data_IF_388821589554
#
_entry.id   IF_388821589554
#
_cell.length_a   1.000
_cell.length_b   1.000
_cell.length_c   1.000
_cell.angle_alpha   90.00
_cell.angle_beta   90.00
_cell.angle_gamma   90.00
#
_symmetry.space_group_name_H-M   'P 1'
#
loop_
_entity.id
_entity.type
_entity.pdbx_description
1 polymer ?
#
# COMPACT_ATOMS: atom_id res chain seq x y z
N UNK A 1 -16.09 -37.18 -25.21
CA UNK A 1 -15.34 -36.56 -26.66
C UNK A 1 -14.29 -38.11 -26.48
N UNK A 2 -14.21 -37.78 -28.09
CA UNK A 2 -13.55 -39.39 -28.70
C UNK A 2 -11.85 -38.86 -28.67
N UNK A 3 -11.36 -40.11 -28.60
CA UNK A 3 -9.54 -39.42 -28.12
C UNK A 3 -9.43 -39.45 -29.63
N UNK A 4 -7.96 -38.85 -29.91
CA UNK A 4 -6.79 -38.36 -31.24
C UNK A 4 -6.44 -39.81 -30.90
N UNK A 5 -6.56 -40.78 -32.13
CA UNK A 5 -5.37 -42.12 -31.92
C UNK A 5 -4.66 -41.65 -33.24
N UNK A 6 -3.11 -41.87 -33.11
CA UNK A 6 -2.32 -41.35 -34.00
C UNK A 6 -1.64 -42.92 -34.53
N UNK A 7 -1.71 -43.46 -35.50
CA UNK A 7 -0.73 -44.83 -35.82
C UNK A 7 0.25 -43.81 -36.58
N UNK A 8 1.29 -44.54 -35.99
CA UNK A 8 2.85 -43.64 -36.35
C UNK A 8 3.63 -44.99 -37.13
N UNK A 9 4.36 -44.26 -38.06
CA UNK A 9 5.09 -45.09 -39.02
C UNK A 9 6.66 -44.26 -38.91
N UNK A 10 7.63 -44.90 -39.03
CA UNK A 10 8.89 -43.89 -39.29
C UNK A 10 9.36 -43.84 -40.71
N UNK A 11 9.65 -42.63 -41.16
CA UNK A 11 9.95 -42.84 -42.50
C UNK A 11 11.47 -43.38 -42.81
N UNK A 12 11.76 -44.50 -43.44
CA UNK A 12 12.73 -44.97 -43.77
C UNK A 12 13.50 -44.46 -45.35
N UNK A 13 14.69 -43.72 -44.95
CA UNK A 13 15.33 -43.52 -46.21
C UNK A 13 16.14 -44.18 -46.63
N UNK A 14 16.60 -44.62 -47.43
CA UNK A 14 17.86 -45.55 -48.29
C UNK A 14 18.10 -44.99 -49.73
N UNK A 15 19.43 -44.29 -49.32
CA UNK A 15 20.26 -44.08 -50.31
C UNK A 15 21.31 -44.94 -50.94
N UNK A 16 21.45 -45.24 -52.19
CA UNK A 16 22.69 -46.30 -52.81
C UNK A 16 23.89 -45.14 -52.45
N UNK A 17 24.46 -44.96 -51.34
CA UNK A 17 25.21 -43.82 -51.26
C UNK A 17 26.79 -44.57 -51.46
N UNK A 18 27.03 -45.99 -51.13
CA UNK A 18 28.49 -46.10 -51.92
C UNK A 18 28.59 -46.47 -52.79
N UNK A 19 27.32 -46.58 -54.19
CA UNK A 19 27.81 -46.60 -55.65
C UNK A 19 27.72 -45.29 -56.23
N UNK A 20 27.21 -44.10 -55.59
CA UNK A 20 27.23 -42.69 -55.88
C UNK A 20 28.35 -42.21 -55.58
N UNK A 21 28.81 -42.46 -53.80
CA UNK A 21 30.22 -42.19 -53.88
C UNK A 21 31.60 -42.61 -54.22
N UNK A 22 31.52 -43.97 -54.94
CA UNK A 22 32.67 -44.38 -55.49
C UNK A 22 32.33 -43.80 -57.16
N UNK A 23 31.64 -43.48 -57.93
CA UNK A 23 31.53 -42.95 -59.23
C UNK A 23 32.09 -41.45 -58.81
N UNK A 24 31.60 -40.88 -57.75
CA UNK A 24 31.59 -39.31 -57.30
C UNK A 24 33.93 -39.21 -57.13
N UNK A 25 34.10 -40.19 -56.69
CA UNK A 25 35.76 -40.90 -56.31
C UNK A 25 36.26 -40.79 -57.57
N UNK A 26 35.72 -41.91 -58.28
CA UNK A 26 36.83 -41.96 -59.76
C UNK A 26 36.72 -40.96 -60.63
N UNK A 27 35.77 -39.97 -60.91
CA UNK A 27 35.65 -38.98 -61.56
C UNK A 27 36.17 -37.66 -60.85
N UNK A 28 36.43 -37.73 -59.74
CA UNK A 28 37.24 -36.41 -58.97
C UNK A 28 38.53 -36.79 -59.32
N UNK A 29 39.55 -37.91 -59.16
CA UNK A 29 40.22 -38.10 -59.13
C UNK A 29 41.14 -37.82 -60.16
N UNK A 30 40.39 -37.76 -61.70
CA UNK A 30 40.72 -37.59 -62.91
C UNK A 30 41.53 -35.74 -62.62
N UNK A 31 40.73 -34.97 -62.10
CA UNK A 31 40.57 -33.45 -61.48
C UNK A 31 41.95 -33.29 -60.69
N UNK A 32 42.41 -34.33 -59.86
CA UNK A 32 43.22 -34.23 -58.88
C UNK A 32 44.24 -33.28 -59.17
N UNK A 33 45.16 -32.81 -58.65
CA UNK A 33 46.34 -31.65 -59.09
C UNK A 33 46.28 -31.29 -60.69
N UNK A 34 45.00 -31.20 -61.39
CA UNK A 34 45.09 -30.34 -62.43
C UNK A 34 45.68 -28.79 -62.20
N UNK A 35 46.74 -28.77 -63.05
CA UNK A 35 47.36 -27.17 -62.62
C UNK A 35 46.62 -26.36 -63.91
N UNK A 36 46.43 -25.45 -63.75
CA UNK A 36 46.05 -24.46 -64.59
C UNK A 36 46.39 -23.34 -65.76
N UNK A 37 46.52 -23.54 -66.79
CA UNK A 37 47.59 -22.94 -67.79
C UNK A 37 46.37 -22.61 -68.94
N UNK A 38 47.27 -21.20 -69.86
CA UNK A 38 46.48 -20.30 -70.63
C UNK A 38 45.52 -21.67 -71.70
N UNK A 39 46.60 -22.48 -72.02
CA UNK A 39 45.29 -23.55 -72.69
C UNK A 39 44.55 -24.13 -72.82
N UNK A 40 44.69 -24.93 -71.22
CA UNK A 40 43.76 -25.41 -70.35
C UNK A 40 42.33 -24.88 -69.99
N UNK A 41 42.70 -23.73 -69.53
CA UNK A 41 41.64 -22.85 -68.91
C UNK A 41 40.08 -22.89 -69.10
N UNK A 42 39.84 -22.88 -70.34
CA UNK A 42 38.01 -22.72 -70.93
C UNK A 42 37.92 -24.07 -70.41
N UNK A 43 38.59 -25.42 -70.70
CA UNK A 43 37.97 -26.57 -69.56
C UNK A 43 37.66 -26.76 -68.71
N UNK A 44 38.86 -25.98 -68.04
CA UNK A 44 38.91 -26.25 -66.15
C UNK A 44 37.56 -25.17 -66.01
N UNK A 45 37.59 -24.09 -66.93
CA UNK A 45 36.27 -23.34 -66.01
C UNK A 45 34.69 -24.47 -66.41
N UNK A 46 34.77 -24.93 -67.65
CA UNK A 46 33.44 -25.98 -67.86
C UNK A 46 33.37 -27.07 -66.70
N UNK A 47 34.69 -27.65 -66.70
CA UNK A 47 34.30 -28.90 -65.51
C UNK A 47 34.39 -28.62 -64.57
N UNK A 48 34.68 -26.84 -63.59
CA UNK A 48 34.36 -26.56 -62.59
C UNK A 48 32.71 -25.69 -62.42
N UNK A 49 32.10 -25.82 -63.27
CA UNK A 49 30.91 -25.71 -63.58
C UNK A 49 29.99 -26.87 -63.57
N UNK A 50 30.54 -28.17 -64.35
CA UNK A 50 29.61 -29.48 -63.91
C UNK A 50 29.76 -29.62 -62.78
N UNK A 51 31.18 -29.51 -61.81
CA UNK A 51 31.17 -30.41 -60.33
C UNK A 51 30.35 -29.44 -59.37
N UNK A 52 30.45 -27.93 -59.61
CA UNK A 52 29.38 -26.98 -58.83
C UNK A 52 27.62 -27.52 -58.94
N UNK A 53 27.35 -27.61 -60.20
CA UNK A 53 25.86 -28.04 -60.83
C UNK A 53 25.55 -29.42 -60.00
N UNK A 54 26.60 -30.49 -59.80
CA UNK A 54 26.19 -31.73 -59.44
C UNK A 54 26.44 -31.96 -57.92
N UNK A 55 27.36 -30.42 -57.22
CA UNK A 55 27.45 -30.54 -55.54
C UNK A 55 25.83 -29.58 -55.52
N UNK A 56 24.90 -28.95 -56.38
CA UNK A 56 24.03 -28.01 -55.81
C UNK A 56 22.85 -29.11 -55.81
N UNK A 57 22.88 -30.04 -57.22
CA UNK A 57 21.89 -31.47 -57.36
C UNK A 57 21.63 -32.19 -56.05
N UNK A 58 22.84 -32.09 -55.32
CA UNK A 58 22.86 -33.08 -54.26
C UNK A 58 22.06 -32.69 -53.19
N UNK A 59 22.63 -31.08 -53.18
CA UNK A 59 21.97 -30.40 -51.79
C UNK A 59 20.29 -30.13 -52.08
N UNK A 60 19.92 -29.82 -53.35
CA UNK A 60 18.51 -29.67 -54.03
C UNK A 60 17.64 -30.81 -53.33
N UNK A 61 18.51 -32.42 -53.91
CA UNK A 61 18.01 -33.28 -54.03
C UNK A 61 17.53 -33.72 -51.95
N UNK A 62 18.92 -33.51 -50.90
CA UNK A 62 18.32 -33.48 -49.70
C UNK A 62 17.19 -32.76 -49.41
N UNK A 63 17.05 -31.32 -49.70
CA UNK A 63 16.20 -30.55 -49.43
C UNK A 63 14.61 -30.88 -49.65
N UNK A 64 14.60 -31.77 -51.13
CA UNK A 64 13.33 -32.10 -51.80
C UNK A 64 12.93 -33.51 -50.88
N UNK A 65 14.17 -34.31 -50.44
CA UNK A 65 13.47 -35.75 -49.76
C UNK A 65 12.95 -35.20 -48.21
N UNK A 66 13.71 -33.95 -47.61
CA UNK A 66 13.14 -33.59 -46.31
C UNK A 66 11.82 -32.76 -46.46
N UNK A 67 11.84 -32.13 -47.64
CA UNK A 67 10.23 -31.21 -47.47
C UNK A 67 9.15 -32.49 -47.62
N UNK A 68 9.43 -33.35 -48.75
CA UNK A 68 8.74 -34.76 -49.11
C UNK A 68 8.13 -35.66 -47.85
N UNK A 69 9.32 -35.61 -46.99
CA UNK A 69 8.96 -36.46 -45.58
C UNK A 69 8.35 -35.20 -44.69
N UNK A 70 8.60 -34.01 -44.46
CA UNK A 70 8.26 -32.97 -43.35
C UNK A 70 6.97 -33.03 -44.00
N UNK A 71 5.82 -33.38 -45.36
CA UNK A 71 4.04 -32.85 -45.59
C UNK A 71 3.53 -33.41 -44.96
N UNK A 72 3.78 -34.97 -44.85
CA UNK A 72 2.66 -35.31 -43.35
C UNK A 72 2.51 -35.19 -41.92
N UNK A 73 3.96 -34.54 -41.58
CA UNK A 73 4.02 -33.94 -40.12
C UNK A 73 3.69 -32.77 -40.10
N UNK A 74 3.48 -31.56 -41.20
CA UNK A 74 2.92 -30.34 -41.40
C UNK A 74 1.82 -30.53 -41.54
N UNK A 75 0.66 -31.63 -42.30
CA UNK A 75 -0.50 -31.82 -42.45
C UNK A 75 -0.98 -32.48 -40.46
N UNK A 76 -0.18 -33.32 -39.98
CA UNK A 76 -0.94 -33.80 -39.09
C UNK A 76 -0.83 -32.44 -37.59
N UNK A 77 0.00 -31.57 -37.88
CA UNK A 77 0.32 -29.84 -37.13
C UNK A 77 -1.01 -29.03 -36.92
N UNK A 78 -1.33 -29.03 -38.90
CA UNK A 78 -2.61 -28.37 -38.78
C UNK A 78 -3.50 -28.66 -38.71
N UNK A 79 -3.97 -30.40 -38.92
CA UNK A 79 -5.08 -31.03 -38.26
C UNK A 79 -4.97 -30.68 -36.49
N UNK A 80 -4.58 -31.15 -36.21
CA UNK A 80 -4.23 -30.52 -34.60
C UNK A 80 -4.74 -28.93 -34.06
N UNK A 81 -3.83 -28.59 -34.99
CA UNK A 81 -4.36 -27.06 -34.79
C UNK A 81 -5.49 -26.44 -34.79
N UNK A 82 -6.36 -26.89 -36.06
CA UNK A 82 -7.89 -26.63 -36.61
C UNK A 82 -8.72 -27.46 -35.49
N UNK A 83 -8.77 -28.62 -34.87
CA UNK A 83 -9.07 -29.01 -33.60
C UNK A 83 -8.55 -27.93 -32.37
N UNK A 84 -8.09 -27.38 -31.86
CA UNK A 84 -7.63 -26.20 -31.02
C UNK A 84 -8.34 -25.32 -31.61
N UNK A 85 -8.42 -24.56 -32.68
CA UNK A 85 -9.06 -23.79 -33.08
C UNK A 85 -10.85 -23.99 -32.99
N UNK A 86 -10.92 -24.86 -32.82
CA UNK A 86 -12.76 -25.45 -33.20
C UNK A 86 -13.14 -25.39 -31.99
N UNK A 87 -12.17 -25.72 -30.40
CA UNK A 87 -12.62 -25.37 -29.13
C UNK A 87 -12.20 -24.34 -28.89
N UNK A 88 -11.20 -23.51 -29.45
CA UNK A 88 -10.90 -22.10 -28.95
C UNK A 88 -12.15 -20.70 -29.39
N UNK A 89 -12.79 -21.18 -30.75
CA UNK A 89 -13.93 -20.41 -31.30
C UNK A 89 -14.98 -20.44 -30.30
N UNK A 90 -15.59 -21.86 -29.63
CA UNK A 90 -16.35 -22.21 -28.65
C UNK A 90 -16.05 -21.61 -27.04
N UNK A 91 -14.87 -22.00 -26.61
CA UNK A 91 -14.38 -21.36 -25.51
C UNK A 91 -14.06 -20.10 -24.93
N UNK A 92 -13.85 -19.15 -25.92
CA UNK A 92 -14.16 -18.10 -25.56
C UNK A 92 -15.34 -17.29 -25.68
N UNK A 93 -16.31 -17.32 -26.28
CA UNK A 93 -17.82 -16.67 -25.77
C UNK A 93 -18.38 -17.09 -24.75
N UNK A 94 -17.77 -18.62 -24.58
CA UNK A 94 -18.27 -18.81 -22.75
C UNK A 94 -17.74 -18.59 -21.88
N UNK A 95 -16.05 -18.18 -22.15
CA UNK A 95 -15.43 -17.67 -21.22
C UNK A 95 -15.58 -16.10 -21.19
N UNK A 96 -16.33 -15.82 -22.05
CA UNK A 96 -16.42 -13.78 -21.92
C UNK A 96 -17.84 -14.10 -21.37
N UNK A 97 -18.80 -14.62 -21.62
CA UNK A 97 -20.08 -14.83 -21.21
C UNK A 97 -20.20 -15.19 -19.37
N UNK A 98 -19.06 -15.96 -19.10
CA UNK A 98 -18.98 -16.33 -17.77
C UNK A 98 -18.45 -14.87 -17.07
N UNK A 99 -17.48 -14.14 -17.71
CA UNK A 99 -16.69 -12.83 -17.15
C UNK A 99 -17.97 -11.94 -16.87
N UNK A 100 -18.88 -11.78 -18.13
CA UNK A 100 -20.28 -10.74 -17.93
C UNK A 100 -21.02 -10.90 -16.73
N UNK A 101 -21.36 -12.60 -16.28
CA UNK A 101 -22.04 -12.41 -15.52
C UNK A 101 -21.29 -12.70 -14.01
N UNK A 102 -20.16 -13.01 -13.81
CA UNK A 102 -19.21 -12.84 -12.69
C UNK A 102 -18.92 -11.44 -12.51
N UNK A 103 -18.70 -10.39 -13.36
CA UNK A 103 -19.04 -8.73 -13.23
C UNK A 103 -20.28 -8.41 -12.70
N UNK A 104 -21.15 -8.67 -13.36
CA UNK A 104 -22.45 -8.32 -12.96
C UNK A 104 -23.13 -8.57 -11.25
N UNK A 105 -22.95 -9.91 -11.19
CA UNK A 105 -22.69 -10.46 -9.41
C UNK A 105 -21.97 -9.54 -9.01
N UNK A 106 -20.82 -9.36 -9.74
CA UNK A 106 -19.87 -8.69 -8.55
C UNK A 106 -20.21 -6.71 -8.39
N UNK A 107 -21.12 -5.90 -9.11
CA UNK A 107 -21.65 -4.92 -9.08
C UNK A 107 -23.13 -4.75 -8.15
N UNK A 108 -23.59 -5.85 -8.41
CA UNK A 108 -25.11 -6.28 -7.50
C UNK A 108 -24.21 -6.42 -6.32
N UNK A 109 -23.43 -7.00 -5.76
CA UNK A 109 -22.82 -7.32 -4.07
C UNK A 109 -22.41 -5.54 -3.60
N UNK A 110 -21.81 -4.93 -4.83
CA UNK A 110 -21.33 -3.29 -4.87
C UNK A 110 -22.52 -2.60 -4.18
N UNK A 111 -23.37 -2.76 -5.16
CA UNK A 111 -24.88 -2.22 -4.80
C UNK A 111 -25.32 -2.35 -3.59
N UNK A 112 -25.23 -3.60 -3.33
CA UNK A 112 -26.09 -4.16 -1.71
C UNK A 112 -25.37 -3.70 -0.73
N UNK A 113 -24.06 -3.80 -0.77
CA UNK A 113 -22.90 -3.30 0.19
C UNK A 113 -22.75 -1.80 0.42
N UNK A 114 -23.54 -1.18 -0.49
CA UNK A 114 -23.19 0.72 -0.58
C UNK A 114 -24.63 0.69 -0.02
N UNK A 115 -25.87 -0.02 0.24
CA UNK A 115 -27.20 0.18 0.46
C UNK A 115 -27.18 0.08 2.38
N UNK A 116 -25.90 -1.16 2.25
CA UNK A 116 -25.98 -1.59 3.80
C UNK A 116 -25.04 -0.63 4.48
N UNK A 117 -23.81 0.06 3.95
CA UNK A 117 -23.43 1.31 3.99
C UNK A 117 -24.35 2.13 4.59
N UNK A 118 -25.66 2.63 3.74
CA UNK A 118 -26.38 3.82 3.97
C UNK A 118 -27.00 3.73 5.35
N UNK A 119 -27.76 2.21 5.34
CA UNK A 119 -28.87 1.58 6.11
C UNK A 119 -28.23 1.82 7.41
N UNK A 120 -26.28 1.45 7.69
CA UNK A 120 -25.93 1.47 8.95
C UNK A 120 -25.42 2.93 9.50
N UNK A 121 -25.11 3.72 8.73
CA UNK A 121 -24.62 5.33 9.19
C UNK A 121 -26.00 5.70 9.31
N UNK A 122 -27.00 5.35 8.20
CA UNK A 122 -28.85 6.04 9.38
C UNK A 122 -28.72 5.20 10.89
N UNK A 123 -28.27 3.95 11.20
CA UNK A 123 -28.98 3.14 12.50
C UNK A 123 -27.94 3.71 12.99
N UNK A 124 -26.24 3.97 13.30
CA UNK A 124 -25.93 4.28 13.87
C UNK A 124 -25.81 6.04 14.18
N UNK A 125 -26.18 6.91 13.46
CA UNK A 125 -26.54 8.39 13.20
C UNK A 125 -24.94 8.67 13.27
N UNK A 126 -24.00 8.43 12.48
CA UNK A 126 -22.47 8.84 11.85
C UNK A 126 -22.90 10.37 11.43
N UNK A 127 -21.85 10.97 11.62
CA UNK A 127 -21.32 12.33 11.19
C UNK A 127 -20.71 11.93 9.63
N UNK A 128 -20.96 13.21 8.95
CA UNK A 128 -20.34 13.41 7.47
C UNK A 128 -18.94 12.63 7.56
N UNK A 129 -18.30 13.26 8.59
CA UNK A 129 -16.70 12.70 8.57
C UNK A 129 -16.28 11.52 9.18
N UNK A 130 -17.31 10.76 9.70
CA UNK A 130 -17.49 9.45 10.24
C UNK A 130 -18.25 8.49 9.16
N UNK A 131 -18.83 8.88 8.41
CA UNK A 131 -19.40 8.45 7.72
C UNK A 131 -18.69 8.25 5.87
N UNK A 132 -18.02 9.01 5.80
CA UNK A 132 -16.87 8.88 4.87
C UNK A 132 -16.03 7.74 4.97
N UNK A 133 -15.78 7.33 6.23
CA UNK A 133 -14.40 6.35 6.73
C UNK A 133 -15.13 4.93 6.11
N UNK A 134 -16.68 4.96 6.03
CA UNK A 134 -17.00 3.61 6.08
C UNK A 134 -17.08 3.34 4.22
N UNK A 135 -16.84 2.25 3.67
CA UNK A 135 -16.38 2.41 2.39
C UNK A 135 -16.50 0.96 2.00
N UNK A 136 -16.86 0.60 0.60
CA UNK A 136 -16.78 -0.60 0.28
C UNK A 136 -15.62 -0.99 0.16
N UNK A 137 -15.21 -2.08 0.41
CA UNK A 137 -14.33 -2.66 0.78
C UNK A 137 -13.99 -4.19 -0.60
N UNK A 138 -13.03 -4.33 -0.73
CA UNK A 138 -12.89 -5.24 -2.22
C UNK A 138 -13.40 -6.82 -1.47
N UNK A 139 -13.22 -7.18 -0.44
CA UNK A 139 -13.26 -8.22 0.19
C UNK A 139 -14.95 -8.45 -0.03
N UNK A 140 -16.10 -7.48 -0.54
CA UNK A 140 -17.24 -7.40 -0.21
C UNK A 140 -18.13 -8.17 -1.75
N UNK A 141 -16.76 -7.85 -3.22
CA UNK A 141 -17.17 -8.04 -3.57
C UNK A 141 -16.83 -9.79 -4.58
N UNK A 142 -15.87 -10.57 -3.04
CA UNK A 142 -15.85 -11.82 -3.19
C UNK A 142 -17.22 -12.61 -4.07
N UNK A 143 -17.21 -13.49 -5.16
CA UNK A 143 -18.34 -13.84 -5.07
C UNK A 143 -18.67 -15.08 -4.43
N UNK A 144 -17.64 -15.88 -3.70
CA UNK A 144 -18.05 -16.37 -2.90
C UNK A 144 -18.57 -15.95 -1.35
N UNK A 145 -18.41 -14.71 -0.85
CA UNK A 145 -18.68 -14.16 0.17
C UNK A 145 -20.34 -14.14 0.41
N UNK A 146 -20.76 -13.96 1.48
CA UNK A 146 -22.44 -13.97 1.49
C UNK A 146 -22.40 -12.68 1.70
N UNK A 147 -23.70 -12.24 1.69
CA UNK A 147 -24.04 -11.07 2.04
C UNK A 147 -24.63 -10.68 3.56
N UNK A 148 -24.79 -11.82 4.01
CA UNK A 148 -24.59 -11.81 6.31
C UNK A 148 -23.66 -11.07 6.59
N UNK A 149 -22.26 -11.84 5.84
CA UNK A 149 -21.43 -11.66 6.73
C UNK A 149 -20.57 -10.32 6.24
N UNK A 150 -20.90 -9.71 4.89
CA UNK A 150 -20.57 -8.18 4.52
C UNK A 150 -21.53 -7.13 5.21
N UNK A 151 -23.18 -7.45 5.64
CA UNK A 151 -23.21 -6.26 7.08
C UNK A 151 -22.76 -6.48 7.94
N UNK A 152 -22.75 -7.54 8.63
CA UNK A 152 -22.29 -7.77 10.03
C UNK A 152 -21.06 -7.38 10.24
N UNK A 153 -19.81 -7.56 8.86
CA UNK A 153 -18.81 -6.51 8.73
C UNK A 153 -18.85 -5.24 8.79
N UNK A 154 -19.79 -4.35 8.05
CA UNK A 154 -20.10 -3.21 7.90
C UNK A 154 -20.66 -2.63 9.51
N UNK A 155 -21.63 -3.28 9.48
CA UNK A 155 -22.60 -3.08 10.72
C UNK A 155 -21.21 -3.00 12.34
N UNK A 156 -20.29 -4.19 12.16
CA UNK A 156 -19.17 -3.74 13.31
C UNK A 156 -18.57 -2.72 13.28
N UNK A 157 -18.10 -2.57 12.29
CA UNK A 157 -17.68 -1.27 11.45
C UNK A 157 -18.14 0.08 11.80
N UNK A 158 -19.21 0.38 11.51
CA UNK A 158 -20.13 1.33 11.41
C UNK A 158 -20.60 1.56 13.66
N UNK A 159 -20.06 0.14 14.39
CA UNK A 159 -20.57 0.28 15.65
C UNK A 159 -18.83 0.98 16.35
N UNK A 160 -17.76 0.46 15.42
CA UNK A 160 -16.79 1.19 16.25
C UNK A 160 -16.43 2.45 15.80
N UNK A 161 -16.69 2.71 14.87
CA UNK A 161 -16.72 4.50 13.90
C UNK A 161 -17.77 5.58 14.74
N UNK A 162 -18.83 5.12 15.34
CA UNK A 162 -19.63 5.23 16.50
C UNK A 162 -19.47 5.33 17.55
N UNK A 163 -19.16 4.52 18.06
CA UNK A 163 -17.96 4.59 19.74
C UNK A 163 -16.72 5.93 19.36
N UNK A 164 -16.37 6.04 18.22
CA UNK A 164 -15.00 7.03 18.00
C UNK A 164 -15.57 8.41 18.11
N UNK A 165 -16.75 8.79 17.42
CA UNK A 165 -17.38 9.37 17.48
C UNK A 165 -18.16 10.19 18.53
N UNK A 166 -18.33 8.98 19.71
CA UNK A 166 -19.16 9.57 20.79
C UNK A 166 -18.06 10.05 21.83
N UNK A 167 -16.92 9.26 21.67
CA UNK A 167 -15.37 9.37 22.47
C UNK A 167 -15.10 10.52 22.49
N UNK A 168 -14.81 11.61 21.11
CA UNK A 168 -14.41 12.80 20.23
C UNK A 168 -15.91 14.18 21.12
N UNK A 169 -16.86 13.52 20.89
CA UNK A 169 -17.95 14.33 21.39
C UNK A 169 -17.68 14.45 23.09
N UNK A 170 -17.54 13.42 23.58
CA UNK A 170 -17.56 13.81 25.23
C UNK A 170 -16.31 14.01 25.73
N UNK A 171 -15.44 14.39 24.69
CA UNK A 171 -13.70 14.72 25.04
C UNK A 171 -14.12 16.50 24.77
N UNK A 172 -14.68 16.47 23.85
CA UNK A 172 -15.18 17.96 23.69
C UNK A 172 -15.67 18.82 24.89
N UNK A 173 -16.58 17.67 25.29
CA UNK A 173 -18.25 18.21 26.26
C UNK A 173 -16.84 18.77 27.60
N UNK A 174 -15.83 17.33 27.96
CA UNK A 174 -15.48 18.06 28.97
C UNK A 174 -14.23 18.86 28.90
N UNK A 175 -13.90 19.57 27.84
CA UNK A 175 -12.92 20.31 27.70
C UNK A 175 -13.53 21.75 27.73
N UNK A 176 -15.20 21.90 26.84
CA UNK A 176 -15.36 22.87 27.26
C UNK A 176 -16.06 22.93 28.90
N UNK A 177 -16.21 22.31 29.33
CA UNK A 177 -16.82 21.93 30.97
C UNK A 177 -15.62 23.21 32.00
N UNK A 178 -14.21 22.24 31.70
CA UNK A 178 -12.96 22.44 32.28
C UNK A 178 -12.72 23.91 32.11
N UNK A 179 -12.94 24.18 30.29
CA UNK A 179 -12.71 25.60 30.10
C UNK A 179 -13.87 26.81 30.65
N UNK A 180 -14.95 26.64 30.60
CA UNK A 180 -16.16 27.36 31.78
C UNK A 180 -16.01 27.91 33.00
N UNK A 181 -15.21 26.50 33.14
CA UNK A 181 -14.94 26.20 34.92
C UNK A 181 -14.01 27.40 35.23
N UNK A 182 -12.96 27.05 34.18
CA UNK A 182 -11.39 27.70 34.74
C UNK A 182 -11.90 29.43 34.21
N UNK A 183 -12.57 29.66 33.28
CA UNK A 183 -13.37 31.08 32.89
C UNK A 183 -14.12 31.97 34.23
N UNK A 184 -15.06 30.74 34.74
CA UNK A 184 -15.84 31.49 35.66
C UNK A 184 -14.59 31.81 37.32
N UNK A 185 -13.54 31.18 36.58
CA UNK A 185 -12.95 31.25 37.98
C UNK A 185 -11.77 32.72 38.32
N UNK A 186 -11.40 33.18 37.34
CA UNK A 186 -10.47 34.40 36.62
C UNK A 186 -11.60 35.32 36.77
N UNK A 187 -12.69 35.08 35.56
CA UNK A 187 -13.95 36.44 35.76
C UNK A 187 -14.42 37.15 37.28
N UNK A 188 -14.18 36.57 38.52
CA UNK A 188 -14.40 36.73 39.77
C UNK A 188 -13.50 37.83 40.21
N UNK A 189 -12.68 37.89 39.19
CA UNK A 189 -11.46 39.18 39.87
C UNK A 189 -11.53 40.23 38.19
N UNK A 190 -11.85 40.40 37.57
CA UNK A 190 -11.80 40.88 36.41
C UNK A 190 -13.01 41.47 36.06
N UNK A 191 -12.78 42.57 35.60
CA UNK A 191 -14.30 43.70 35.59
C UNK A 191 -14.46 43.49 33.85
N UNK A 192 -13.77 42.86 33.03
CA UNK A 192 -13.40 42.62 31.70
C UNK A 192 -14.09 41.11 31.98
N UNK A 193 -14.91 40.69 31.49
CA UNK A 193 -15.41 38.97 31.36
C UNK A 193 -14.76 38.71 30.32
N UNK A 194 -13.74 37.44 30.22
CA UNK A 194 -13.73 36.43 28.84
C UNK A 194 -14.71 35.04 29.37
N UNK A 195 -15.28 35.04 27.68
CA UNK A 195 -16.30 34.06 27.33
C UNK A 195 -15.88 32.52 26.41
N UNK A 196 -16.69 32.40 26.58
CA UNK A 196 -16.03 30.58 26.21
C UNK A 196 -15.74 30.80 24.59
N UNK A 197 -16.62 31.79 23.73
CA UNK A 197 -16.78 31.62 22.11
C UNK A 197 -14.92 31.84 21.75
N UNK A 198 -14.39 33.14 23.17
CA UNK A 198 -13.19 33.60 23.04
C UNK A 198 -12.12 32.52 23.11
N UNK A 199 -12.45 31.55 23.65
CA UNK A 199 -11.09 30.13 23.21
C UNK A 199 -12.21 28.96 22.21
N UNK A 200 -13.04 28.77 21.89
CA UNK A 200 -13.90 27.93 21.04
C UNK A 200 -12.86 27.11 19.91
N UNK A 201 -12.23 28.24 19.01
CA UNK A 201 -11.45 28.09 18.03
C UNK A 201 -10.19 27.36 18.59
N UNK A 202 -9.73 27.10 19.92
CA UNK A 202 -8.47 26.12 20.35
C UNK A 202 -9.22 25.01 20.43
N UNK A 203 -10.70 24.57 20.88
CA UNK A 203 -10.94 23.11 20.43
C UNK A 203 -11.13 22.48 18.57
N UNK A 204 -11.32 23.16 17.71
CA UNK A 204 -11.19 22.83 16.34
C UNK A 204 -9.95 22.53 15.99
N UNK A 205 -9.02 23.88 16.43
CA UNK A 205 -7.32 23.41 16.65
C UNK A 205 -6.94 22.36 17.18
N UNK A 206 -7.89 21.60 18.02
CA UNK A 206 -7.35 20.28 18.81
C UNK A 206 -6.37 20.68 19.71
N UNK A 207 -6.42 21.63 20.46
CA UNK A 207 -5.36 21.93 21.25
C UNK A 207 -5.22 21.33 22.80
N UNK A 208 -4.16 20.80 22.99
CA UNK A 208 -4.33 20.32 24.27
C UNK A 208 -4.49 21.58 25.84
N UNK A 209 -5.93 20.19 26.48
CA UNK A 209 -6.60 21.26 27.39
C UNK A 209 -5.71 22.12 28.26
N UNK A 210 -4.22 21.20 28.97
CA UNK A 210 -3.59 22.31 29.75
C UNK A 210 -2.81 23.26 29.20
N UNK A 211 -2.87 23.46 27.88
CA UNK A 211 -2.54 24.58 26.74
C UNK A 211 -3.60 25.69 26.86
N UNK A 212 -4.47 25.23 26.61
CA UNK A 212 -5.89 26.27 26.82
C UNK A 212 -6.22 26.55 27.77
N UNK A 213 -6.04 25.90 29.04
CA UNK A 213 -6.39 26.30 30.19
C UNK A 213 -5.20 27.42 30.77
N UNK A 214 -3.98 27.22 30.54
CA UNK A 214 -3.05 28.34 30.47
C UNK A 214 -3.08 29.42 29.64
N UNK A 215 -3.95 29.00 28.36
CA UNK A 215 -3.71 30.55 27.53
C UNK A 215 -5.20 31.66 28.03
N UNK A 216 -5.88 30.52 29.11
CA UNK A 216 -6.90 31.62 29.58
C UNK A 216 -6.88 32.00 30.70
N UNK A 217 -5.42 31.58 31.53
CA UNK A 217 -4.63 32.02 32.71
C UNK A 217 -4.28 33.39 31.90
N UNK A 218 -3.37 33.38 30.87
CA UNK A 218 -2.83 34.19 30.68
C UNK A 218 -3.10 35.38 30.17
N UNK A 219 -4.69 35.21 29.31
CA UNK A 219 -5.61 36.25 29.03
C UNK A 219 -6.10 37.22 30.25
N UNK A 220 -6.40 36.24 31.04
CA UNK A 220 -7.03 36.82 32.45
C UNK A 220 -6.09 37.92 32.98
N UNK A 221 -4.88 37.38 33.01
CA UNK A 221 -3.79 38.15 33.87
C UNK A 221 -3.41 39.37 32.81
N UNK A 222 -3.09 39.42 31.44
CA UNK A 222 -3.02 40.82 31.14
C UNK A 222 -4.42 41.63 30.92
N UNK A 223 -5.13 40.87 31.16
CA UNK A 223 -6.17 41.84 31.47
C UNK A 223 -6.57 42.20 32.75
N UNK A 224 -6.25 41.74 33.77
CA UNK A 224 -6.28 42.44 34.90
C UNK A 224 -4.96 43.31 35.27
N UNK A 225 -3.98 43.22 34.36
CA UNK A 225 -2.76 44.20 34.31
C UNK A 225 -3.27 45.50 33.56
N UNK A 226 -4.17 45.42 32.72
CA UNK A 226 -4.68 46.38 31.83
C UNK A 226 -5.75 47.18 33.11
N UNK A 227 -6.95 46.62 33.12
CA UNK A 227 -7.69 47.11 34.06
C UNK A 227 -7.26 47.96 35.40
N UNK A 228 -5.88 47.35 35.74
CA UNK A 228 -5.47 48.00 37.06
C UNK A 228 -4.25 48.92 36.62
N UNK A 229 -3.65 48.76 35.54
CA UNK A 229 -2.92 49.93 34.73
C UNK A 229 -3.31 51.28 34.32
N UNK A 230 -4.91 51.19 34.15
CA UNK A 230 -5.75 52.28 33.87
C UNK A 230 -6.10 53.36 35.25
N UNK A 231 -5.38 53.05 36.49
CA UNK A 231 -5.61 53.68 37.81
C UNK A 231 -4.08 54.27 37.92
N UNK A 232 -3.22 53.63 37.24
CA UNK A 232 -1.62 54.35 37.53
C UNK A 232 -1.25 55.32 36.57
N UNK A 233 -1.47 55.66 35.92
CA UNK A 233 -1.27 56.83 34.91
C UNK A 233 -0.54 58.14 35.83
N UNK A 234 -0.71 58.28 37.11
CA UNK A 234 -0.19 59.35 37.66
C UNK A 234 1.31 59.09 38.00
N UNK A 235 1.91 58.09 37.85
CA UNK A 235 3.57 57.75 38.21
C UNK A 235 3.93 57.71 37.02
N UNK A 236 5.33 58.19 36.90
CA UNK A 236 6.50 57.51 35.72
C UNK A 236 7.09 55.84 36.13
N UNK A 237 7.11 55.19 34.48
CA UNK A 237 8.45 54.70 33.72
C UNK A 237 9.11 54.25 35.07
N UNK A 238 9.41 52.78 34.90
CA UNK A 238 10.61 52.25 33.98
C UNK A 238 10.52 50.93 34.08
N UNK A 239 10.59 49.70 33.26
CA UNK A 239 11.15 48.70 33.09
C UNK A 239 12.50 48.23 33.67
N UNK A 240 11.84 46.62 34.23
CA UNK A 240 13.28 45.53 34.27
C UNK A 240 11.92 44.57 33.62
N UNK A 241 13.11 43.53 32.75
CA UNK A 241 12.71 42.46 32.94
C UNK A 241 13.32 41.53 33.82
N UNK A 242 12.47 40.83 34.40
CA UNK A 242 13.00 39.50 35.63
C UNK A 242 11.99 38.66 35.50
N UNK A 243 12.47 37.34 35.12
CA UNK A 243 12.14 35.77 35.14
C UNK A 243 12.04 35.76 36.30
N UNK A 244 11.46 35.61 37.34
CA UNK A 244 11.35 35.13 38.59
C UNK A 244 10.49 33.25 39.34
N UNK A 245 11.10 32.83 38.92
CA UNK A 245 10.97 31.15 39.83
C UNK A 245 9.80 31.39 41.10
N UNK A 246 8.68 31.28 41.03
CA UNK A 246 7.69 30.81 42.13
C UNK A 246 6.33 30.26 41.49
N UNK A 247 6.51 28.99 40.92
CA UNK A 247 5.45 27.68 41.37
C UNK A 247 5.37 26.72 42.22
N UNK A 248 6.84 26.41 42.91
CA UNK A 248 7.28 24.84 43.60
C UNK A 248 6.25 25.61 45.33
N UNK A 249 6.11 26.36 45.60
CA UNK A 249 5.87 26.89 46.99
C UNK A 249 4.38 26.72 47.40
N UNK A 250 3.53 26.30 46.59
CA UNK A 250 1.78 26.16 46.43
C UNK A 250 1.51 24.93 46.53
N UNK A 251 2.45 23.82 46.81
CA UNK A 251 2.11 22.81 46.52
C UNK A 251 2.32 22.06 48.06
N UNK A 252 2.59 22.41 48.97
CA UNK A 252 3.34 21.83 50.00
C UNK A 252 1.72 22.27 51.39
N UNK A 253 0.99 22.70 51.30
CA UNK A 253 -0.09 23.02 51.86
C UNK A 253 -1.52 22.43 51.63
N UNK A 254 -1.75 21.22 51.19
CA UNK A 254 -2.89 20.32 51.45
C UNK A 254 -2.83 18.97 51.50
N UNK A 255 -1.71 18.29 52.10
CA UNK A 255 -1.80 17.00 52.73
C UNK A 255 -2.53 16.66 53.89
N UNK A 256 -3.91 16.34 53.80
CA UNK A 256 -4.49 15.42 55.34
C UNK A 256 -4.62 14.34 54.81
N UNK A 257 -4.20 13.53 55.37
CA UNK A 257 -4.54 12.04 55.64
C UNK A 257 -5.38 11.24 54.60
N UNK A 258 -5.42 10.84 53.61
CA UNK A 258 -5.16 9.37 53.41
C UNK A 258 -5.45 9.32 51.91
N UNK A 259 -4.33 9.44 51.00
CA UNK A 259 -4.25 9.75 49.70
C UNK A 259 -3.99 7.99 49.22
N UNK A 260 -4.44 7.34 48.50
CA UNK A 260 -3.86 6.29 47.83
C UNK A 260 -3.16 6.25 46.83
N UNK A 261 -1.98 5.67 47.09
CA UNK A 261 -0.71 5.90 46.60
C UNK A 261 -0.97 5.11 44.94
N UNK A 262 -0.81 5.65 43.86
CA UNK A 262 -1.45 5.01 42.63
C UNK A 262 0.04 5.26 41.94
N UNK A 263 0.72 3.69 41.43
CA UNK A 263 1.87 4.21 40.15
C UNK A 263 1.75 3.49 38.70
N UNK A 264 2.29 3.74 37.87
CA UNK A 264 2.16 3.76 36.72
C UNK A 264 3.69 3.63 36.10
N UNK A 265 3.51 1.78 35.54
CA UNK A 265 4.85 1.61 34.60
C UNK A 265 4.64 2.23 33.48
N UNK A 266 5.76 3.62 33.24
CA UNK A 266 6.18 3.92 32.20
C UNK A 266 7.70 3.55 31.75
N UNK A 267 7.76 3.68 30.30
CA UNK A 267 9.08 3.50 29.19
C UNK A 267 9.43 4.82 28.58
N UNK A 268 10.41 5.57 28.82
CA UNK A 268 10.94 6.59 28.47
C UNK A 268 12.22 6.77 28.21
N UNK A 269 12.16 7.05 26.44
CA UNK A 269 13.34 6.90 25.84
C UNK A 269 13.94 8.53 24.98
N UNK A 270 15.07 8.85 25.66
CA UNK A 270 15.41 10.01 25.37
C UNK A 270 17.10 10.34 25.00
N UNK A 271 17.93 10.87 24.64
CA UNK A 271 19.13 11.82 24.91
C UNK A 271 19.45 11.32 26.27
N UNK A 272 21.02 11.07 26.21
CA UNK A 272 21.52 11.05 27.92
C UNK A 272 20.98 12.62 29.20
N UNK A 273 21.29 13.45 28.21
CA UNK A 273 21.20 14.55 29.05
C UNK A 273 19.81 15.07 29.78
N UNK A 274 18.48 14.63 28.68
CA UNK A 274 17.32 14.49 28.74
C UNK A 274 16.91 13.66 29.93
N UNK A 275 17.69 12.14 29.90
CA UNK A 275 17.15 11.17 30.81
C UNK A 275 17.11 11.51 32.13
N UNK A 276 18.88 12.34 32.20
CA UNK A 276 19.41 12.59 33.92
C UNK A 276 18.47 14.16 34.29
N UNK A 277 18.10 15.25 33.12
CA UNK A 277 17.32 16.20 33.33
C UNK A 277 16.04 15.79 34.31
N UNK A 278 15.52 14.65 34.23
CA UNK A 278 14.03 14.00 34.29
C UNK A 278 14.30 13.50 35.20
N UNK A 279 15.11 12.49 35.85
CA UNK A 279 15.62 12.14 37.06
C UNK A 279 15.88 12.80 38.05
N UNK A 280 16.28 13.93 37.61
CA UNK A 280 16.45 15.18 38.92
C UNK A 280 15.40 15.75 39.03
N UNK A 281 14.27 16.18 37.71
CA UNK A 281 13.03 16.65 38.33
C UNK A 281 12.35 15.90 38.79
N UNK A 282 11.87 14.63 39.08
CA UNK A 282 11.52 13.82 39.69
C UNK A 282 12.10 13.16 41.11
N UNK A 283 12.72 13.84 41.74
CA UNK A 283 13.81 14.04 43.04
C UNK A 283 13.29 15.13 43.45
N UNK A 284 13.44 16.14 42.90
CA UNK A 284 13.38 18.08 42.92
C UNK A 284 11.76 17.22 43.78
N UNK A 285 10.85 17.08 42.88
CA UNK A 285 9.20 17.18 42.97
C UNK A 285 8.39 16.22 43.80
N UNK A 286 9.71 15.16 44.70
CA UNK A 286 9.18 14.25 45.43
C UNK A 286 8.66 13.21 45.17
N UNK A 287 8.84 12.93 43.71
CA UNK A 287 8.41 11.51 42.97
C UNK A 287 9.49 10.73 43.83
N UNK A 288 8.63 9.04 44.48
CA UNK A 288 9.12 8.00 44.27
C UNK A 288 9.42 7.41 42.80
N UNK A 289 10.59 7.00 42.36
CA UNK A 289 10.63 6.42 41.27
C UNK A 289 11.82 5.32 41.11
N UNK A 290 11.64 4.50 40.51
CA UNK A 290 12.59 2.86 40.18
C UNK A 290 13.13 2.93 38.64
N UNK A 291 13.93 2.55 38.37
CA UNK A 291 14.78 2.04 37.37
C UNK A 291 15.03 0.78 36.81
N UNK A 292 13.85 -0.05 36.32
CA UNK A 292 13.71 -1.25 36.06
C UNK A 292 14.78 -1.85 35.00
N UNK A 293 14.70 -1.24 33.78
CA UNK A 293 15.39 -1.49 32.52
C UNK A 293 16.27 0.04 31.99
N UNK A 294 18.22 -0.30 31.85
CA UNK A 294 18.28 0.88 31.40
C UNK A 294 19.23 0.39 30.10
N UNK A 295 19.16 1.02 28.98
CA UNK A 295 19.84 0.43 27.43
C UNK A 295 19.94 1.56 26.79
N UNK A 296 20.53 1.46 25.88
CA UNK A 296 20.63 2.34 24.32
C UNK A 296 19.05 1.51 23.51
N UNK A 297 18.48 2.33 23.43
CA UNK A 297 17.21 2.28 22.07
C UNK A 297 18.07 2.45 20.57
N UNK A 298 18.20 1.07 19.92
CA UNK A 298 18.72 0.66 18.86
C UNK A 298 17.68 1.47 17.76
#
# INVERSE_FOLDING_TARGET
MKEIEVKKRLPIILMNFNEVKSSLEDTMDKYRGVIVTEENLKKCKTTQKDLAKLRRGIDEYRKNVKREMEKPIKEFEFKCKDLINLITEVEKPIKDGIKIYDDKRRDEKRSIAKEYIKESIKNYNLNEEYAAKLTVKDKYLNLSGTLKSIKEDIDMQANILKKEQENERDRKNIYRISMKSAIDSVNKKLNTKLELEDFEEYLELDWPLDRVLKEIENRAEAIFKAENKAYDIKNDVQVPLSVNQNIISNYKNKLTKEDNKYFVDIHVSHNYEMIKALSQFLKENGYEYEVYKKGRVK
#
